data_IF_854399885993
#
_entry.id   IF_854399885993
#
_cell.length_a   1.000
_cell.length_b   1.000
_cell.length_c   1.000
_cell.angle_alpha   90.00
_cell.angle_beta   90.00
_cell.angle_gamma   90.00
#
_symmetry.space_group_name_H-M   'P 1'
#
loop_
_entity.id
_entity.type
_entity.pdbx_description
1 polymer ?
#
# COMPACT_ATOMS: atom_id res chain seq x y z
N UNK A 1 6.01 9.22 0.73
CA UNK A 1 5.50 8.17 -0.34
C UNK A 1 3.84 8.18 -0.53
N UNK A 2 3.49 7.78 0.49
CA UNK A 2 1.63 7.41 0.80
C UNK A 2 1.02 8.93 0.47
N UNK A 3 1.58 9.97 0.39
CA UNK A 3 0.69 11.17 -0.57
C UNK A 3 0.90 11.33 -1.79
N UNK A 4 2.56 10.92 -1.92
CA UNK A 4 2.87 11.19 -3.83
C UNK A 4 2.17 10.12 -4.23
N UNK A 5 1.65 8.62 -4.38
CA UNK A 5 0.54 7.79 -4.37
C UNK A 5 -0.27 8.80 -4.38
N UNK A 6 -0.83 9.38 -3.54
CA UNK A 6 -2.48 9.72 -3.37
C UNK A 6 -2.02 11.02 -4.20
N UNK A 7 -1.28 11.44 -4.61
CA UNK A 7 -1.12 12.56 -5.75
C UNK A 7 -1.35 12.51 -7.14
N UNK A 8 -0.49 11.20 -7.23
CA UNK A 8 -0.66 10.17 -8.52
C UNK A 8 -1.98 9.96 -8.88
N UNK A 9 -2.87 9.63 -7.93
CA UNK A 9 -4.14 8.75 -8.15
C UNK A 9 -5.13 10.37 -8.18
N UNK A 10 -4.86 11.19 -7.11
CA UNK A 10 -6.32 12.50 -7.36
C UNK A 10 -5.72 13.45 -8.77
N UNK A 11 -4.77 13.19 -9.89
CA UNK A 11 -4.40 13.75 -10.94
C UNK A 11 -5.11 13.63 -12.16
N UNK A 12 -6.07 12.07 -11.79
CA UNK A 12 -7.09 11.36 -12.74
C UNK A 12 -8.32 12.26 -11.79
N UNK A 13 -9.25 12.86 -13.15
CA UNK A 13 -10.27 13.38 -12.64
C UNK A 13 -11.41 12.59 -11.71
N UNK A 14 -12.09 12.88 -10.91
CA UNK A 14 -13.00 12.22 -9.90
C UNK A 14 -12.87 10.93 -8.77
N UNK A 15 -11.51 11.05 -8.52
CA UNK A 15 -11.20 10.30 -7.23
C UNK A 15 -10.58 10.92 -6.14
N UNK A 16 -11.70 10.61 -4.97
CA UNK A 16 -12.15 10.95 -3.72
C UNK A 16 -10.61 9.84 -3.10
N UNK A 17 -9.86 10.68 -2.25
CA UNK A 17 -8.87 10.05 -1.62
C UNK A 17 -8.89 10.24 -0.46
N UNK A 18 -8.70 9.39 1.08
CA UNK A 18 -8.33 9.31 2.20
C UNK A 18 -7.12 8.48 2.64
N UNK A 19 -6.28 9.41 3.12
CA UNK A 19 -4.60 8.91 3.72
C UNK A 19 -4.92 8.82 4.97
N UNK A 20 -4.60 7.79 5.64
CA UNK A 20 -4.47 7.23 6.74
C UNK A 20 -3.18 6.48 7.31
N UNK A 21 -2.77 7.01 8.32
CA UNK A 21 -1.90 5.98 9.09
C UNK A 21 -2.68 4.02 9.82
N UNK A 22 -2.48 3.11 9.42
CA UNK A 22 -3.17 1.83 9.88
C UNK A 22 -3.84 2.09 11.29
N UNK A 23 -3.03 2.16 12.13
CA UNK A 23 -3.77 2.47 13.53
C UNK A 23 -4.74 3.21 13.97
N UNK A 24 -5.28 4.41 12.83
CA UNK A 24 -6.08 5.43 12.67
C UNK A 24 -7.51 5.11 12.00
N UNK A 25 -7.27 3.76 11.59
CA UNK A 25 -8.38 3.30 10.84
C UNK A 25 -9.30 1.86 11.82
N UNK A 26 -10.26 2.59 11.94
CA UNK A 26 -11.63 1.65 12.81
C UNK A 26 -11.59 0.50 11.79
N UNK A 27 -11.37 -0.60 12.46
CA UNK A 27 -12.15 -1.22 11.66
C UNK A 27 -13.65 -1.85 11.90
N UNK A 28 -14.09 -1.18 12.91
CA UNK A 28 -15.58 -1.29 13.38
C UNK A 28 -16.94 -0.84 12.54
N UNK A 29 -16.00 0.36 11.87
CA UNK A 29 -16.92 1.70 10.97
C UNK A 29 -16.68 0.68 10.29
N UNK A 30 -18.30 1.24 9.28
CA UNK A 30 -18.68 -0.03 7.76
C UNK A 30 -17.93 1.54 6.97
N UNK A 31 -16.97 1.18 6.42
CA UNK A 31 -16.41 2.17 5.16
C UNK A 31 -16.38 1.22 3.48
N UNK A 32 -15.92 1.52 2.65
CA UNK A 32 -16.13 0.88 1.75
C UNK A 32 -15.29 1.42 0.60
N UNK A 33 -14.68 0.74 -0.25
CA UNK A 33 -13.47 1.96 -1.34
C UNK A 33 -13.40 0.80 -2.32
N UNK A 34 -13.60 1.72 -3.47
CA UNK A 34 -12.85 0.87 -4.74
C UNK A 34 -11.66 0.19 -4.79
N UNK A 35 -10.56 0.71 -4.31
CA UNK A 35 -9.52 0.28 -4.14
C UNK A 35 -8.09 0.82 -2.73
N UNK A 36 -7.54 0.11 -2.46
CA UNK A 36 -7.29 0.05 -1.20
C UNK A 36 -5.52 0.08 -1.00
N UNK A 37 -4.64 1.04 -1.01
CA UNK A 37 -2.87 0.96 -0.85
C UNK A 37 -2.58 0.95 0.33
N UNK A 38 -1.60 -0.45 0.55
CA UNK A 38 -1.30 -0.27 1.54
C UNK A 38 0.19 -0.51 1.74
N UNK A 39 0.86 0.21 2.48
CA UNK A 39 2.14 0.65 2.61
C UNK A 39 2.77 -0.03 3.93
N UNK A 40 4.37 -0.02 3.82
CA UNK A 40 4.74 -0.81 4.84
C UNK A 40 6.50 -0.59 4.80
N UNK A 41 6.87 0.51 6.10
CA UNK A 41 8.77 0.27 5.93
C UNK A 41 9.05 -1.51 6.06
N UNK A 42 10.25 -1.96 5.52
CA UNK A 42 10.44 -2.86 5.35
C UNK A 42 11.72 -3.12 7.23
N UNK A 43 11.40 -4.46 8.08
CA UNK A 43 11.76 -4.49 9.22
C UNK A 43 12.14 -5.57 9.27
N UNK A 44 13.39 -6.09 8.99
CA UNK A 44 14.52 -7.37 8.82
C UNK A 44 13.57 -8.70 7.69
N UNK A 45 13.15 -7.85 6.64
CA UNK A 45 12.11 -8.56 5.89
C UNK A 45 11.11 -8.97 5.93
N UNK A 46 10.61 -8.14 6.42
CA UNK A 46 9.08 -8.26 6.72
C UNK A 46 8.71 -6.58 7.00
N UNK A 47 7.07 -6.74 6.63
CA UNK A 47 6.10 -5.41 7.09
C UNK A 47 5.99 -5.03 8.71
N UNK A 48 5.69 -4.28 8.93
CA UNK A 48 5.41 -3.75 10.08
C UNK A 48 4.51 -4.53 11.29
N UNK A 49 4.95 -4.95 12.71
CA UNK A 49 3.83 -5.40 13.23
C UNK A 49 1.98 -4.99 13.17
N UNK A 50 2.24 -3.37 13.18
CA UNK A 50 0.66 -2.84 13.20
C UNK A 50 -0.16 -3.13 11.98
N UNK A 51 1.06 -3.54 10.64
CA UNK A 51 0.26 -3.81 9.44
C UNK A 51 0.12 -5.18 9.01
N UNK A 52 1.00 -6.12 9.94
CA UNK A 52 0.78 -7.36 10.19
C UNK A 52 -0.80 -7.74 10.67
N UNK A 53 -0.90 -7.21 12.15
CA UNK A 53 -1.71 -7.29 12.52
C UNK A 53 -3.20 -6.39 11.90
N UNK A 54 -3.50 -5.53 10.63
CA UNK A 54 -4.14 -5.03 9.83
C UNK A 54 -4.48 -5.94 8.77
N UNK A 55 -4.01 -6.45 8.39
CA UNK A 55 -3.82 -7.52 7.51
C UNK A 55 -4.56 -8.88 7.99
N UNK A 56 -3.85 -9.02 9.28
CA UNK A 56 -4.91 -9.84 9.76
C UNK A 56 -6.49 -10.09 10.02
N UNK A 57 -6.98 -8.87 10.76
CA UNK A 57 -7.89 -8.31 10.71
C UNK A 57 -8.99 -7.92 9.91
N UNK A 58 -8.31 -8.04 8.73
CA UNK A 58 -9.43 -7.50 7.58
C UNK A 58 -10.77 -8.33 7.29
N UNK A 59 -10.35 -10.02 7.69
CA UNK A 59 -11.41 -10.68 7.10
C UNK A 59 -12.81 -10.65 8.31
N UNK A 60 -13.08 -10.19 9.14
CA UNK A 60 -13.15 -9.72 10.67
C UNK A 60 -14.27 -8.08 10.54
N UNK A 61 -13.21 -6.94 9.48
CA UNK A 61 -13.52 -5.70 9.89
C UNK A 61 -14.52 -5.50 8.77
N UNK A 62 -15.17 -4.44 9.33
CA UNK A 62 -16.15 -3.70 8.76
C UNK A 62 -15.91 -2.78 6.65
N UNK A 63 -14.29 -3.14 6.63
CA UNK A 63 -13.83 -2.16 5.68
C UNK A 63 -13.75 -3.52 4.38
N UNK A 64 -14.71 -2.54 3.71
CA UNK A 64 -14.85 -3.50 2.50
C UNK A 64 -13.94 -2.58 1.50
N UNK A 65 -13.30 -3.41 0.38
CA UNK A 65 -12.69 -2.86 -1.10
C UNK A 65 -12.81 -3.75 -1.89
N UNK A 66 -13.46 -3.61 -3.03
CA UNK A 66 -13.02 -4.27 -4.66
C UNK A 66 -11.15 -4.72 -4.88
N UNK A 67 -10.44 -3.56 -4.90
CA UNK A 67 -9.26 -3.80 -5.02
C UNK A 67 -8.48 -3.35 -4.01
N UNK A 68 -7.15 -4.14 -4.52
CA UNK A 68 -5.91 -3.54 -3.63
C UNK A 68 -4.73 -3.82 -4.18
N UNK A 69 -3.52 -2.56 -3.75
CA UNK A 69 -2.26 -2.64 -4.08
C UNK A 69 -1.40 -2.41 -2.95
N UNK A 70 -0.39 -2.77 -3.20
CA UNK A 70 0.42 -2.28 -1.77
C UNK A 70 2.38 -2.05 -2.28
N UNK A 71 2.43 -1.15 -1.19
CA UNK A 71 3.92 -0.91 -1.64
C UNK A 71 4.73 -0.65 -0.62
N UNK A 72 6.04 -0.78 -0.77
CA UNK A 72 7.07 -0.96 0.72
C UNK A 72 8.30 0.00 0.07
N UNK A 73 9.23 0.40 1.63
CA UNK A 73 10.43 0.51 1.32
C UNK A 73 11.23 -0.68 1.67
N UNK A 74 12.62 -0.32 1.14
CA UNK A 74 13.51 -1.63 1.29
C UNK A 74 14.91 -1.25 1.24
N UNK A 75 16.01 -1.61 2.05
CA UNK A 75 17.35 -1.69 2.22
C UNK A 75 18.13 -2.91 2.01
N UNK A 76 19.37 -2.46 1.17
CA UNK A 76 19.68 -3.87 0.86
C UNK A 76 19.72 -4.90 0.06
N UNK A 77 19.82 -6.03 0.06
CA UNK A 77 18.85 -7.24 -0.76
C UNK A 77 17.22 -7.83 -0.39
N UNK A 78 16.62 -7.01 -0.20
CA UNK A 78 15.14 -7.22 0.50
C UNK A 78 14.31 -6.42 -0.84
N UNK A 79 14.74 -6.41 -1.76
CA UNK A 79 13.91 -5.71 -2.79
C UNK A 79 12.57 -6.93 -3.39
N UNK A 80 11.56 -6.12 -3.06
CA UNK A 80 10.04 -6.72 -3.17
C UNK A 80 9.59 -7.51 -2.13
N UNK A 81 10.81 -8.07 -1.55
CA UNK A 81 10.42 -9.02 -0.28
C UNK A 81 9.16 -8.39 1.04
N UNK A 82 8.65 -7.67 1.13
CA UNK A 82 7.91 -7.27 1.72
C UNK A 82 6.72 -7.24 1.18
N UNK A 83 6.57 -6.23 -0.30
CA UNK A 83 5.69 -6.12 -1.36
C UNK A 83 5.03 -8.16 -1.69
N UNK A 84 5.70 -8.84 -1.76
CA UNK A 84 5.33 -10.12 -2.34
C UNK A 84 4.74 -10.57 -1.03
N UNK A 85 4.93 -10.48 0.25
CA UNK A 85 4.81 -10.95 1.32
C UNK A 85 3.19 -10.54 1.68
N UNK A 86 2.69 -9.10 1.52
CA UNK A 86 1.73 -8.22 1.70
C UNK A 86 0.70 -9.03 0.59
N UNK A 87 1.28 -8.82 -0.44
CA UNK A 87 0.45 -9.35 -1.48
C UNK A 87 -0.47 -10.79 -1.36
N UNK A 88 0.51 -11.52 -1.04
CA UNK A 88 0.27 -12.94 -0.74
C UNK A 88 -0.72 -13.12 0.39
N UNK A 89 -0.48 -12.49 1.65
CA UNK A 89 -1.16 -12.47 2.47
C UNK A 89 -2.81 -11.88 2.05
N UNK A 90 -2.86 -10.83 1.71
CA UNK A 90 -4.11 -9.81 1.16
C UNK A 90 -4.99 -11.17 0.14
N UNK A 91 -4.45 -11.74 -0.60
CA UNK A 91 -4.76 -12.86 -1.33
C UNK A 91 -5.44 -13.80 -0.82
N UNK A 92 -4.87 -14.34 0.78
CA UNK A 92 -4.91 -15.48 1.50
C UNK A 92 -6.37 -15.31 2.30
N UNK A 93 -6.30 -13.71 2.84
CA UNK A 93 -7.23 -13.40 3.82
C UNK A 93 -8.61 -12.75 3.29
N UNK A 94 -8.55 -12.07 1.82
CA UNK A 94 -9.77 -11.01 1.66
C UNK A 94 -9.98 -11.90 -0.12
N UNK A 95 -10.27 -13.03 -0.25
CA UNK A 95 -10.31 -13.69 -1.31
C UNK A 95 -10.93 -12.79 -2.58
N UNK A 96 -12.10 -12.17 -2.01
CA UNK A 96 -13.05 -11.44 -3.18
C UNK A 96 -12.12 -9.89 -3.33
N UNK A 97 -11.85 -9.28 -2.91
CA UNK A 97 -10.58 -8.44 -3.39
C UNK A 97 -9.67 -8.87 -4.36
N UNK A 98 -9.51 -7.92 -5.36
CA UNK A 98 -8.60 -8.01 -6.98
C UNK A 98 -7.20 -7.00 -6.49
N UNK A 99 -6.04 -8.19 -6.55
CA UNK A 99 -4.63 -7.25 -6.93
C UNK A 99 -4.50 -6.49 -7.89
N UNK A 100 -5.07 -5.03 -8.39
CA UNK A 100 -5.32 -4.53 -9.02
C UNK A 100 -4.19 -3.88 -10.00
N UNK A 101 -2.44 -4.01 -9.21
CA UNK A 101 -1.65 -4.14 -10.21
C UNK A 101 -0.26 -4.16 -9.38
N UNK A 102 1.21 -4.53 -9.89
CA UNK A 102 2.31 -5.03 -8.77
C UNK A 102 2.38 -4.22 -7.79
N UNK A 103 2.98 -4.81 -6.71
CA UNK A 103 3.10 -3.55 -5.50
C UNK A 103 4.80 -3.06 -5.81
N UNK A 104 4.65 -1.86 -5.34
CA UNK A 104 5.50 -1.12 -5.19
C UNK A 104 6.81 -1.02 -4.79
N UNK A 105 8.29 -1.19 -5.02
CA UNK A 105 8.98 -1.13 -4.33
C UNK A 105 10.24 -0.24 -4.25
N UNK A 106 10.59 0.75 -2.77
CA UNK A 106 11.24 1.80 -3.18
C UNK A 106 12.62 1.99 -2.51
N UNK A 107 13.84 1.76 -2.57
CA UNK A 107 14.80 2.09 -2.59
C UNK A 107 15.13 3.25 -1.47
N UNK A 108 15.76 2.52 -0.10
CA UNK A 108 16.13 4.09 0.78
C UNK A 108 17.36 3.54 1.16
N UNK A 109 18.31 4.83 1.51
CA UNK A 109 19.72 4.86 1.64
C UNK A 109 19.83 4.37 3.19
N UNK A 110 19.41 4.76 3.80
CA UNK A 110 19.18 4.04 5.50
C UNK A 110 18.44 3.86 6.28
N UNK A 111 18.86 4.03 7.94
CA UNK A 111 17.14 3.32 8.32
C UNK A 111 16.68 4.92 8.53
N UNK A 112 16.59 6.06 7.98
CA UNK A 112 16.12 6.98 8.16
C UNK A 112 16.55 7.95 6.70
N UNK A 113 17.32 7.12 6.02
CA UNK A 113 18.04 8.56 5.18
C UNK A 113 17.12 8.45 3.96
N UNK A 114 16.93 9.89 3.28
CA UNK A 114 15.98 10.57 2.35
C UNK A 114 16.15 9.56 1.41
N UNK A 115 14.60 9.39 0.71
CA UNK A 115 14.14 8.82 -0.11
C UNK A 115 15.08 9.64 -1.82
N UNK A 116 15.36 8.37 -2.35
CA UNK A 116 15.98 9.27 -3.45
C UNK A 116 14.95 10.32 -4.26
N UNK A 117 15.24 11.43 -4.59
CA UNK A 117 14.69 12.05 -5.27
C UNK A 117 13.93 11.49 -6.67
N UNK A 118 14.38 11.07 -7.45
CA UNK A 118 14.41 10.06 -8.69
C UNK A 118 13.72 9.16 -8.26
N UNK A 119 13.24 8.41 -7.14
CA UNK A 119 12.89 6.93 -6.56
C UNK A 119 11.31 7.94 -6.35
N UNK A 120 11.52 9.52 -5.66
CA UNK A 120 10.03 9.66 -5.23
C UNK A 120 8.79 10.03 -6.55
N UNK A 121 9.55 10.14 -7.80
CA UNK A 121 8.55 10.18 -9.31
C UNK A 121 7.76 8.79 -9.79
N UNK A 122 8.61 7.50 -9.12
CA UNK A 122 7.93 6.82 -8.68
C UNK A 122 6.73 6.60 -8.54
N UNK A 123 6.89 7.06 -7.48
CA UNK A 123 5.46 6.96 -6.29
C UNK A 123 4.50 7.76 -7.11
N UNK A 124 4.54 8.70 -7.73
CA UNK A 124 3.55 9.73 -8.36
C UNK A 124 2.79 8.93 -9.40
N UNK A 125 3.78 8.23 -10.03
CA UNK A 125 3.45 7.34 -11.68
C UNK A 125 2.73 6.36 -11.12
N UNK A 126 3.56 5.47 -9.94
CA UNK A 126 2.43 4.37 -9.27
C UNK A 126 1.08 4.99 -9.17
N UNK A 127 0.77 6.26 -8.51
CA UNK A 127 -0.22 6.90 -8.35
C UNK A 127 -1.23 6.28 -9.53
N UNK A 128 -0.55 7.42 -10.47
CA UNK A 128 -1.44 7.72 -11.96
C UNK A 128 -1.90 6.43 -12.64
N UNK A 129 -0.77 5.39 -12.39
CA UNK A 129 -1.24 4.40 -12.84
C UNK A 129 -2.36 3.47 -12.44
N UNK A 130 -2.27 3.33 -10.75
CA UNK A 130 -3.50 2.90 -10.53
C UNK A 130 -4.87 3.15 -10.50
N UNK A 131 -4.99 4.87 -10.75
CA UNK A 131 -5.85 5.19 -11.24
C UNK A 131 -6.63 5.23 -12.93
N UNK A 132 -5.62 4.86 -13.78
CA UNK A 132 -5.95 4.35 -14.90
C UNK A 132 -6.20 2.90 -14.90
N UNK A 133 -7.65 2.47 -14.48
CA UNK A 133 -7.90 1.15 -14.62
C UNK A 133 -7.84 1.03 -15.87
N UNK A 134 -7.26 -0.01 -16.95
CA UNK A 134 -7.47 -0.58 -17.93
C UNK A 134 -6.63 -1.88 -17.57
#
# INVERSE_FOLDING_TARGET
MAELIADGIKSAERNEIKVLNVKDVDLNEEQTYDLVVIGSPNHVGSHIKSIKKFINNLPSANLKFDSFAVFDTYMGNDFEKVVKKMERQLDEKIPNSTKTFPGLSIKVGGMKGPIVEEDLVKCKEYGTKLAKKE
#
